data_IF_597847257208
#
_entry.id   IF_597847257208
#
_cell.length_a   1.000
_cell.length_b   1.000
_cell.length_c   1.000
_cell.angle_alpha   90.00
_cell.angle_beta   90.00
_cell.angle_gamma   90.00
#
_symmetry.space_group_name_H-M   'P 1'
#
loop_
_entity.id
_entity.type
_entity.pdbx_description
1 polymer ?
#
# COMPACT_ATOMS: atom_id res chain seq x y z
N UNK A 1 -20.62 -30.69 -19.63
CA UNK A 1 -20.09 -30.31 -20.39
C UNK A 1 -19.78 -28.94 -20.69
N UNK A 2 -18.29 -28.64 -19.82
CA UNK A 2 -18.20 -27.20 -19.64
C UNK A 2 -17.41 -26.71 -20.61
N UNK A 3 -17.75 -25.64 -21.20
CA UNK A 3 -17.39 -24.47 -22.01
C UNK A 3 -17.33 -23.48 -21.25
N UNK A 4 -16.71 -22.89 -20.39
CA UNK A 4 -15.76 -21.78 -20.04
C UNK A 4 -15.20 -21.09 -20.84
N UNK A 5 -15.36 -20.17 -21.54
CA UNK A 5 -15.21 -19.12 -22.92
C UNK A 5 -13.92 -18.82 -22.29
N UNK A 6 -12.18 -19.25 -22.80
CA UNK A 6 -11.04 -18.69 -22.57
C UNK A 6 -11.00 -17.46 -21.83
N UNK A 7 -10.75 -16.94 -21.09
CA UNK A 7 -10.83 -15.32 -20.50
C UNK A 7 -9.94 -14.19 -21.97
N UNK A 8 -8.57 -15.28 -22.49
CA UNK A 8 -8.02 -14.58 -23.61
C UNK A 8 -9.19 -13.63 -24.50
N UNK A 9 -10.33 -15.13 -25.18
CA UNK A 9 -10.76 -14.43 -26.25
C UNK A 9 -11.94 -12.80 -25.80
N UNK A 10 -11.89 -13.11 -24.87
CA UNK A 10 -12.65 -11.20 -24.27
C UNK A 10 -11.72 -10.10 -23.66
N UNK A 11 -10.81 -10.23 -23.75
CA UNK A 11 -9.53 -9.40 -23.99
C UNK A 11 -9.17 -8.63 -25.22
N UNK A 12 -9.77 -9.68 -26.59
CA UNK A 12 -9.44 -9.12 -27.69
C UNK A 12 -9.66 -7.37 -28.41
N UNK A 13 -11.01 -7.17 -27.95
CA UNK A 13 -12.08 -6.30 -28.39
C UNK A 13 -12.55 -5.62 -27.16
N UNK A 14 -11.85 -5.37 -26.66
CA UNK A 14 -12.78 -4.41 -25.02
C UNK A 14 -11.14 -3.28 -25.26
N UNK A 15 -11.31 -2.45 -24.69
CA UNK A 15 -10.87 -1.05 -24.53
C UNK A 15 -10.30 -1.27 -23.06
N UNK A 16 -11.17 -1.92 -22.38
CA UNK A 16 -10.89 -2.89 -21.21
C UNK A 16 -10.16 -3.81 -20.76
N UNK A 17 -9.31 -4.21 -22.11
CA UNK A 17 -8.52 -5.22 -22.29
C UNK A 17 -7.05 -5.05 -21.33
N UNK A 18 -7.30 -5.89 -20.31
CA UNK A 18 -5.89 -5.75 -19.53
C UNK A 18 -4.34 -6.00 -20.89
N UNK A 19 -3.87 -5.28 -20.49
CA UNK A 19 -2.24 -5.18 -21.16
C UNK A 19 -0.94 -5.78 -20.84
N UNK A 20 -1.05 -5.46 -19.69
CA UNK A 20 0.19 -5.59 -18.40
C UNK A 20 -0.79 -6.06 -16.69
N UNK A 21 0.41 -6.95 -16.17
CA UNK A 21 -0.54 -7.36 -14.91
C UNK A 21 1.10 -5.99 -13.89
N UNK A 22 0.49 -5.55 -13.43
CA UNK A 22 1.16 -4.33 -12.11
C UNK A 22 0.91 -4.90 -10.93
N UNK A 23 2.31 -5.04 -10.08
CA UNK A 23 2.65 -5.47 -9.20
C UNK A 23 3.20 -4.36 -7.96
N UNK A 24 3.24 -4.05 -6.93
CA UNK A 24 3.68 -3.50 -5.69
C UNK A 24 3.31 -3.91 -4.23
N UNK A 25 4.47 -3.64 -3.91
CA UNK A 25 4.43 -4.39 -2.78
C UNK A 25 5.12 -3.27 -1.50
N UNK A 26 4.74 -3.67 -0.08
CA UNK A 26 5.13 -2.55 1.27
C UNK A 26 6.67 -3.18 1.34
N UNK A 27 8.08 -2.63 1.86
CA UNK A 27 9.12 -2.79 2.16
C UNK A 27 9.14 -4.09 3.43
N UNK A 28 8.20 -5.32 3.37
CA UNK A 28 8.11 -6.25 3.96
C UNK A 28 8.39 -7.41 3.34
N UNK A 29 8.97 -8.20 3.83
CA UNK A 29 8.84 -9.76 3.10
C UNK A 29 7.24 -10.28 2.66
N UNK A 30 6.88 -10.44 1.12
CA UNK A 30 5.68 -10.93 0.84
C UNK A 30 5.85 -11.53 -0.04
N UNK A 31 4.73 -12.59 -0.49
CA UNK A 31 5.03 -13.75 -1.06
C UNK A 31 4.58 -13.60 -2.81
N UNK A 32 4.32 -12.46 -2.92
CA UNK A 32 4.30 -12.05 -4.31
C UNK A 32 5.76 -11.05 -4.92
N UNK A 33 6.36 -10.76 -3.76
CA UNK A 33 7.81 -10.12 -3.63
C UNK A 33 8.63 -11.42 -4.23
N UNK A 34 8.76 -12.56 -3.45
CA UNK A 34 9.34 -13.90 -3.88
C UNK A 34 8.79 -14.13 -4.79
N UNK A 35 7.72 -14.58 -5.56
CA UNK A 35 7.19 -15.27 -6.67
C UNK A 35 7.50 -14.07 -8.10
N UNK A 36 7.53 -12.84 -8.13
CA UNK A 36 7.94 -12.26 -8.56
C UNK A 36 9.95 -12.30 -9.10
N UNK A 37 10.82 -12.15 -7.84
CA UNK A 37 11.83 -12.25 -7.60
C UNK A 37 12.72 -13.92 -8.66
N UNK A 38 11.81 -14.82 -8.36
CA UNK A 38 11.70 -16.25 -8.78
C UNK A 38 11.25 -16.88 -10.26
N UNK A 39 10.61 -15.07 -11.06
CA UNK A 39 10.15 -15.40 -11.91
C UNK A 39 8.57 -16.20 -12.18
N UNK A 40 7.85 -16.57 -11.27
CA UNK A 40 6.72 -16.95 -11.25
C UNK A 40 5.79 -16.27 -11.89
N UNK A 41 5.58 -14.97 -11.87
CA UNK A 41 4.50 -14.54 -11.90
C UNK A 41 4.37 -14.39 -13.61
N UNK A 42 5.73 -14.21 -13.91
CA UNK A 42 5.98 -14.11 -15.62
C UNK A 42 5.63 -15.40 -15.81
N UNK A 43 5.65 -16.50 -15.80
CA UNK A 43 5.57 -17.87 -15.89
C UNK A 43 4.18 -17.67 -15.81
N UNK A 44 3.26 -17.65 -15.24
CA UNK A 44 1.89 -17.75 -14.55
C UNK A 44 1.06 -16.69 -16.04
N UNK A 45 1.76 -15.79 -15.96
CA UNK A 45 0.61 -15.10 -17.21
C UNK A 45 1.12 -14.87 -18.68
N UNK A 46 2.26 -15.71 -19.04
CA UNK A 46 2.89 -16.02 -20.23
C UNK A 46 1.59 -16.62 -21.16
N UNK A 47 0.64 -17.43 -20.26
CA UNK A 47 0.24 -17.80 -21.71
C UNK A 47 -0.85 -16.95 -21.95
N UNK A 48 -1.23 -15.92 -21.30
CA UNK A 48 -2.37 -14.79 -21.57
C UNK A 48 -1.99 -13.81 -22.08
N UNK A 49 -0.37 -13.66 -22.52
CA UNK A 49 0.42 -12.76 -23.20
C UNK A 49 0.50 -11.22 -22.61
N UNK A 50 0.21 -11.81 -21.06
CA UNK A 50 0.65 -10.46 -20.06
C UNK A 50 1.86 -10.36 -19.51
N UNK A 51 2.52 -8.99 -19.89
CA UNK A 51 3.92 -8.81 -19.16
C UNK A 51 3.38 -8.36 -18.09
N UNK A 52 4.64 -8.90 -16.64
CA UNK A 52 4.05 -8.44 -15.10
C UNK A 52 5.40 -7.12 -15.11
N UNK A 53 4.90 -6.02 -14.95
CA UNK A 53 6.11 -4.81 -13.93
C UNK A 53 5.86 -4.48 -12.78
N UNK A 54 6.92 -3.90 -12.20
CA UNK A 54 6.14 -3.22 -10.42
C UNK A 54 6.71 -1.92 -10.52
N UNK A 55 5.80 -1.55 -9.96
CA UNK A 55 5.79 -0.17 -9.46
C UNK A 55 6.68 0.71 -8.99
N UNK A 56 7.86 -0.44 -8.15
CA UNK A 56 9.43 0.33 -7.78
C UNK A 56 9.76 0.43 -9.21
N UNK A 57 9.86 -0.05 -10.59
CA UNK A 57 10.59 0.09 -11.32
C UNK A 57 9.91 1.07 -12.48
N UNK A 58 8.74 1.49 -12.06
CA UNK A 58 7.99 2.13 -12.46
C UNK A 58 7.27 3.38 -11.63
N UNK A 59 8.39 4.44 -11.91
CA UNK A 59 8.54 5.12 -10.42
C UNK A 59 7.02 6.11 -11.18
N UNK A 60 7.08 6.70 -11.97
CA UNK A 60 5.77 7.35 -12.63
C UNK A 60 4.33 7.28 -11.82
N UNK A 61 4.19 5.86 -11.85
CA UNK A 61 2.86 5.54 -11.21
C UNK A 61 2.82 5.44 -10.11
N UNK A 62 3.64 5.68 -9.04
CA UNK A 62 4.01 4.94 -8.00
C UNK A 62 2.93 5.93 -6.69
N UNK A 63 2.49 6.77 -7.43
CA UNK A 63 1.00 6.78 -6.62
C UNK A 63 -0.13 6.07 -6.60
N UNK A 64 -0.03 5.14 -7.40
CA UNK A 64 -1.04 3.84 -7.76
C UNK A 64 -1.26 2.71 -6.19
N UNK A 65 0.67 2.89 -5.58
CA UNK A 65 0.73 1.93 -4.83
C UNK A 65 -0.64 2.30 -3.26
N UNK A 66 -1.43 3.88 -3.55
CA UNK A 66 -1.90 4.00 -2.36
C UNK A 66 -3.82 4.14 -2.81
N UNK A 67 -3.87 4.86 -4.08
CA UNK A 67 -4.90 5.08 -4.91
C UNK A 67 -5.61 3.66 -5.23
N UNK A 68 -5.12 2.65 -5.85
CA UNK A 68 -5.50 1.59 -6.50
C UNK A 68 -6.28 1.32 -7.55
N UNK A 69 -5.95 2.89 -8.28
CA UNK A 69 -6.85 3.16 -9.57
C UNK A 69 -6.49 2.62 -10.84
N UNK A 70 -4.62 1.92 -10.71
CA UNK A 70 -4.33 1.10 -11.96
C UNK A 70 -5.16 -0.21 -12.79
N UNK A 71 -5.80 -0.21 -13.51
CA UNK A 71 -5.71 -1.69 -13.93
C UNK A 71 -4.76 -2.41 -14.22
N UNK A 72 -5.23 -3.74 -13.80
CA UNK A 72 -4.19 -5.21 -13.55
C UNK A 72 -3.64 -4.79 -12.09
N UNK A 73 -3.53 -4.17 -11.85
CA UNK A 73 -2.54 -3.54 -10.31
C UNK A 73 -3.20 -4.67 -9.29
N UNK A 74 -1.68 -5.68 -8.69
CA UNK A 74 -1.77 -6.66 -7.67
C UNK A 74 -0.76 -5.45 -7.15
N UNK A 75 -1.93 -5.93 -4.89
CA UNK A 75 -0.77 -4.90 -4.39
C UNK A 75 -0.62 -5.93 -3.23
N UNK A 76 0.16 -6.68 -2.58
CA UNK A 76 0.25 -6.91 -1.09
C UNK A 76 1.66 -6.02 -0.08
N UNK A 77 0.66 -5.89 0.60
CA UNK A 77 1.26 -5.27 2.05
C UNK A 77 0.09 -4.37 2.63
N UNK A 78 0.81 -4.04 4.24
CA UNK A 78 -0.05 -2.82 4.99
C UNK A 78 -1.88 -2.86 4.48
N UNK A 79 -2.74 -3.07 5.55
CA UNK A 79 -4.18 -2.96 5.31
C UNK A 79 -4.43 -1.33 5.19
N UNK A 80 -3.62 -0.70 6.13
CA UNK A 80 -4.23 0.85 6.02
C UNK A 80 -4.24 1.37 4.51
N UNK A 81 -3.56 1.66 3.90
CA UNK A 81 -3.70 1.73 2.24
C UNK A 81 -4.87 1.22 1.51
N UNK A 82 -4.78 0.18 1.44
CA UNK A 82 -6.23 -0.86 1.31
C UNK A 82 -6.94 0.02 1.86
N UNK A 83 -7.74 -0.25 3.33
CA UNK A 83 -8.94 -0.26 3.42
C UNK A 83 -9.19 1.78 3.24
N UNK A 84 -7.98 2.99 2.87
CA UNK A 84 -8.37 3.82 2.57
C UNK A 84 -8.61 3.83 1.33
N UNK A 85 -7.85 3.22 0.06
CA UNK A 85 -8.31 3.52 -0.68
C UNK A 85 -9.87 2.58 -1.42
N UNK A 86 -10.46 1.76 -0.67
CA UNK A 86 -11.30 1.56 -0.60
C UNK A 86 -12.41 2.06 -0.12
N UNK A 87 -12.06 2.67 1.04
CA UNK A 87 -13.31 3.85 1.40
C UNK A 87 -13.46 4.93 0.16
N UNK A 88 -12.32 5.29 -0.79
CA UNK A 88 -12.33 6.32 -1.21
C UNK A 88 -12.99 5.84 -2.59
N UNK A 89 -13.51 4.67 -2.89
CA UNK A 89 -14.39 3.92 -3.83
C UNK A 89 -13.13 3.66 -5.08
N UNK A 90 -11.97 2.79 -4.62
CA UNK A 90 -11.16 2.02 -5.99
C UNK A 90 -12.12 0.67 -5.79
N UNK A 91 -11.90 0.15 -7.26
CA UNK A 91 -12.26 -0.55 -7.15
C UNK A 91 -11.90 -1.68 -7.31
N UNK A 92 -11.13 -1.76 -6.70
CA UNK A 92 -10.27 -3.03 -5.78
C UNK A 92 -11.08 -3.89 -5.14
N UNK A 93 -10.51 -5.22 -5.07
CA UNK A 93 -11.11 -6.48 -4.38
C UNK A 93 -9.67 -6.99 -3.68
N UNK A 94 -9.89 -7.57 -2.12
CA UNK A 94 -9.12 -8.36 -1.45
C UNK A 94 -9.15 -9.83 -2.26
N UNK A 95 -8.21 -10.96 -2.62
CA UNK A 95 -8.13 -11.68 -2.84
C UNK A 95 -7.07 -12.48 -1.86
N UNK A 96 -6.50 -12.39 -0.78
CA UNK A 96 -5.42 -12.86 0.52
C UNK A 96 -5.25 -11.80 0.92
N UNK A 97 -4.86 -12.76 2.32
CA UNK A 97 -4.47 -12.14 3.75
C UNK A 97 -3.31 -13.49 3.93
N UNK A 98 -2.33 -12.01 4.12
CA UNK A 98 -1.28 -13.00 5.42
C UNK A 98 -0.69 -12.16 6.14
N UNK A 99 -0.86 -13.56 7.04
CA UNK A 99 -0.61 -12.41 8.98
C UNK A 99 0.91 -12.23 8.63
N UNK A 100 1.45 -11.21 9.26
CA UNK A 100 3.27 -10.78 9.77
C UNK A 100 2.75 -10.91 11.43
N UNK A 101 3.80 -11.34 11.78
CA UNK A 101 3.87 -10.52 13.81
C UNK A 101 4.48 -9.70 13.80
N UNK A 102 3.91 -8.67 13.72
CA UNK A 102 4.53 -6.83 13.88
C UNK A 102 4.21 -6.80 15.49
N UNK A 103 5.44 -6.17 16.11
CA UNK A 103 5.72 -5.44 17.37
C UNK A 103 5.85 -4.22 16.83
N UNK A 104 5.13 -3.15 18.09
CA UNK A 104 5.35 -1.61 17.82
C UNK A 104 6.03 -1.48 19.38
N UNK A 105 7.15 -0.60 19.72
CA UNK A 105 7.55 -0.27 20.56
C UNK A 105 8.00 1.10 21.21
N UNK A 106 8.41 1.44 22.47
CA UNK A 106 8.81 2.87 22.55
C UNK A 106 10.36 2.93 23.05
N UNK A 107 11.09 3.50 21.84
CA UNK A 107 12.68 3.02 22.20
C UNK A 107 12.77 4.04 23.13
N UNK A 108 13.16 3.83 24.58
CA UNK A 108 13.93 4.83 25.30
C UNK A 108 15.49 4.31 25.49
N UNK A 109 16.23 5.48 26.17
CA UNK A 109 17.78 4.98 26.38
C UNK A 109 17.93 4.41 27.64
N UNK A 110 18.67 3.49 27.83
CA UNK A 110 18.96 2.63 29.22
C UNK A 110 18.78 3.27 30.37
N UNK A 111 19.49 4.45 30.48
CA UNK A 111 19.37 5.46 31.92
C UNK A 111 18.13 6.14 31.50
N UNK A 112 17.36 6.21 30.92
CA UNK A 112 16.32 7.16 30.90
C UNK A 112 15.02 6.98 32.13
N UNK A 113 15.27 6.02 32.99
CA UNK A 113 14.47 5.52 34.00
C UNK A 113 12.96 5.22 33.40
N UNK A 114 12.61 5.38 32.17
CA UNK A 114 11.41 5.03 31.97
C UNK A 114 11.31 3.13 31.86
N UNK A 115 10.36 2.44 32.65
CA UNK A 115 10.33 1.39 32.61
C UNK A 115 8.88 0.65 32.53
N UNK A 116 7.87 1.79 32.67
CA UNK A 116 6.85 1.37 32.34
C UNK A 116 5.93 2.70 31.51
N UNK A 117 4.50 2.50 31.55
CA UNK A 117 3.84 3.27 30.17
C UNK A 117 3.59 4.56 31.78
N UNK A 118 3.25 4.65 32.40
CA UNK A 118 3.37 5.93 33.45
C UNK A 118 4.84 6.33 33.68
N UNK A 119 5.51 6.05 33.47
CA UNK A 119 6.80 6.78 33.13
C UNK A 119 7.49 7.85 32.22
N UNK A 120 5.91 7.43 31.25
CA UNK A 120 5.94 8.50 30.15
C UNK A 120 4.99 9.94 30.23
N UNK A 121 4.55 9.99 31.19
CA UNK A 121 3.87 11.00 32.17
C UNK A 121 4.71 12.30 31.67
N UNK A 122 4.31 13.06 31.22
CA UNK A 122 5.06 14.61 31.34
C UNK A 122 6.40 14.47 30.31
N UNK A 123 6.90 13.35 29.32
CA UNK A 123 7.55 13.38 28.82
C UNK A 123 7.53 13.66 27.30
N UNK A 124 8.39 13.38 26.56
CA UNK A 124 7.92 14.02 25.47
C UNK A 124 8.59 13.05 24.13
N UNK A 125 7.59 12.89 23.18
CA UNK A 125 7.70 11.94 22.86
C UNK A 125 7.60 11.94 21.36
N UNK A 126 8.35 11.41 20.35
CA UNK A 126 8.50 11.75 18.81
C UNK A 126 8.09 10.84 18.67
N UNK A 127 6.89 11.26 17.63
CA UNK A 127 6.31 10.33 16.56
C UNK A 127 6.86 10.45 15.34
N UNK A 128 6.72 9.36 14.40
CA UNK A 128 6.71 9.66 12.68
C UNK A 128 5.56 11.01 12.13
N UNK A 129 5.90 11.82 11.84
CA UNK A 129 5.25 12.64 10.95
C UNK A 129 4.20 12.36 10.26
N UNK A 130 3.14 12.77 9.80
CA UNK A 130 2.86 12.59 8.42
C UNK A 130 4.07 12.92 7.37
N UNK A 131 4.10 12.15 6.59
CA UNK A 131 5.37 12.50 5.25
C UNK A 131 4.85 13.68 4.41
N UNK A 132 5.34 13.86 3.41
CA UNK A 132 4.66 14.85 2.82
C UNK A 132 3.60 14.67 1.73
N UNK A 133 3.44 13.09 1.05
CA UNK A 133 2.51 12.61 0.53
C UNK A 133 1.34 11.70 1.35
N UNK A 134 0.48 12.43 1.83
CA UNK A 134 -0.51 11.98 2.65
C UNK A 134 -1.63 10.74 1.80
N UNK A 135 -1.44 9.44 1.97
CA UNK A 135 -2.62 8.91 1.00
C UNK A 135 -3.62 9.14 0.89
N UNK A 136 -4.23 10.51 2.11
CA UNK A 136 -5.28 10.52 1.75
C UNK A 136 -5.65 11.74 0.61
N UNK A 137 -3.75 12.30 0.88
CA UNK A 137 -4.19 13.55 -1.04
C UNK A 137 -5.03 12.92 -2.32
N UNK A 138 -4.62 11.41 -2.03
CA UNK A 138 -5.14 10.67 -3.26
C UNK A 138 -6.51 10.07 -2.85
N UNK A 139 -7.50 10.19 -1.85
CA UNK A 139 -8.59 10.34 -1.64
C UNK A 139 -9.60 11.36 -2.21
N UNK A 140 -10.27 12.00 -3.63
CA UNK A 140 -11.30 13.40 -3.39
C UNK A 140 -12.11 13.47 -2.02
N UNK A 141 -12.21 15.08 -1.85
CA UNK A 141 -13.53 15.26 -1.17
C UNK A 141 -13.51 14.48 0.64
N UNK A 142 -12.51 14.19 1.18
CA UNK A 142 -12.07 13.88 2.59
C UNK A 142 -10.94 14.52 2.52
N UNK A 143 -10.90 15.85 3.33
CA UNK A 143 -9.87 16.40 4.25
C UNK A 143 -10.18 16.36 5.12
N UNK A 144 -9.17 15.10 6.22
CA UNK A 144 -9.96 14.88 7.56
C UNK A 144 -10.32 15.69 8.70
N UNK A 145 -11.43 16.22 9.17
CA UNK A 145 -11.49 16.97 10.11
C UNK A 145 -10.82 17.60 10.96
N UNK A 146 -10.00 16.44 11.60
CA UNK A 146 -9.03 16.77 12.40
C UNK A 146 -7.21 17.45 12.04
N UNK A 147 -7.21 17.36 10.52
CA UNK A 147 -6.37 18.54 10.15
C UNK A 147 -6.82 19.76 9.75
N UNK A 148 -7.67 20.28 10.09
CA UNK A 148 -8.22 21.45 9.69
C UNK A 148 -8.21 22.40 11.17
N UNK A 149 -8.31 22.02 12.38
CA UNK A 149 -7.69 22.63 13.28
C UNK A 149 -7.23 21.80 15.07
N UNK A 150 -6.25 22.32 15.05
CA UNK A 150 -5.61 22.81 16.94
C UNK A 150 -4.68 23.56 16.79
N UNK A 151 -5.35 24.64 17.54
CA UNK A 151 -4.02 25.86 17.86
C UNK A 151 -3.31 24.84 19.09
N UNK A 152 -2.18 24.94 18.82
CA UNK A 152 -1.49 24.44 19.60
C UNK A 152 -0.26 23.05 19.20
N UNK A 153 -0.57 22.22 18.47
CA UNK A 153 0.56 21.77 17.86
C UNK A 153 1.77 22.31 16.78
N UNK A 154 3.13 23.26 17.39
CA UNK A 154 3.60 24.07 17.30
C UNK A 154 4.40 23.31 16.15
N UNK A 155 4.60 23.78 14.57
CA UNK A 155 5.87 23.44 13.82
C UNK A 155 6.78 23.30 14.49
N UNK A 156 7.45 22.51 14.54
CA UNK A 156 9.05 22.86 15.01
C UNK A 156 9.50 23.22 13.64
N UNK A 157 10.34 24.36 13.61
CA UNK A 157 11.06 24.66 12.72
C UNK A 157 12.19 24.05 12.66
N UNK A 158 12.70 23.49 11.62
CA UNK A 158 14.33 22.92 11.18
C UNK A 158 15.18 24.13 11.71
N UNK A 159 16.11 23.31 13.13
CA UNK A 159 17.20 23.91 13.22
C UNK A 159 18.20 23.09 12.69
#
# INVERSE_FOLDING_TARGET
MTLATPIAKRLADDPSALERIWFTRCPVPTASGIAYKLGWLEQEFAADGLPVSTLQEARQLGHHHYDHQLPGLFREGGNVPALAARAAGSPSRLIGLTWIEEWQTILVRPDSGIRSAADLRGKRLALPGLGRYPAWQYCPGHEPAWLQRRPGFGRLAPG
#
